data_IF_813096393873
#
_entry.id   IF_813096393873
#
_cell.length_a   1.000
_cell.length_b   1.000
_cell.length_c   1.000
_cell.angle_alpha   90.00
_cell.angle_beta   90.00
_cell.angle_gamma   90.00
#
_symmetry.space_group_name_H-M   'P 1'
#
loop_
_entity.id
_entity.type
_entity.pdbx_description
1 polymer ?
#
# COMPACT_ATOMS: atom_id res chain seq x y z
N UNK A 1 21.83 -0.96 -22.37
CA UNK A 1 21.03 -0.34 -22.45
C UNK A 1 19.70 -0.61 -21.65
N UNK A 2 19.58 0.58 -20.88
CA UNK A 2 18.45 0.34 -20.52
C UNK A 2 16.91 1.04 -20.92
N UNK A 3 15.76 0.18 -20.96
CA UNK A 3 14.85 0.23 -21.57
C UNK A 3 13.59 0.93 -20.13
N UNK A 4 13.16 1.75 -19.76
CA UNK A 4 12.15 2.84 -19.10
C UNK A 4 10.94 1.77 -20.01
N UNK A 5 10.11 1.51 -18.74
CA UNK A 5 9.00 1.24 -19.45
C UNK A 5 8.15 1.97 -18.22
N UNK A 6 7.17 2.91 -19.04
CA UNK A 6 6.07 3.68 -18.36
C UNK A 6 4.79 2.85 -17.74
N UNK A 7 4.99 2.60 -16.27
CA UNK A 7 3.71 1.97 -15.82
C UNK A 7 2.35 2.48 -15.31
N UNK A 8 1.40 2.58 -15.99
CA UNK A 8 0.23 3.72 -15.75
C UNK A 8 -0.48 3.19 -14.40
N UNK A 9 -0.09 3.79 -13.22
CA UNK A 9 -1.18 3.49 -11.87
C UNK A 9 -2.41 3.69 -11.47
N UNK A 10 -2.76 4.59 -12.74
CA UNK A 10 -4.35 5.19 -13.57
C UNK A 10 -4.78 6.00 -11.97
N UNK A 11 -3.57 6.97 -11.51
CA UNK A 11 -4.34 8.08 -10.14
C UNK A 11 -4.76 8.84 -10.82
N UNK A 12 -5.73 9.63 -10.42
CA UNK A 12 -6.34 10.68 -10.33
C UNK A 12 -5.61 11.84 -10.53
N UNK A 13 -4.50 11.76 -9.79
CA UNK A 13 -3.84 13.14 -9.13
C UNK A 13 -2.44 12.64 -9.05
N UNK A 14 -1.41 13.54 -8.74
CA UNK A 14 -0.06 13.29 -8.18
C UNK A 14 0.35 12.61 -7.28
N UNK A 15 1.20 11.50 -8.22
CA UNK A 15 2.10 10.28 -7.28
C UNK A 15 3.72 10.66 -6.32
N UNK A 16 2.95 10.95 -5.31
CA UNK A 16 3.98 11.32 -4.39
C UNK A 16 5.44 10.13 -4.16
N UNK A 17 5.01 8.87 -4.02
CA UNK A 17 6.16 7.73 -3.74
C UNK A 17 5.80 6.80 -4.39
N UNK A 18 5.96 5.35 -4.49
CA UNK A 18 6.30 4.11 -4.65
C UNK A 18 7.12 3.36 -4.35
N UNK A 19 6.37 1.99 -3.68
CA UNK A 19 7.01 1.38 -2.93
C UNK A 19 7.11 -0.27 -3.69
N UNK A 20 8.08 -1.32 -4.12
CA UNK A 20 7.90 -2.44 -3.82
C UNK A 20 7.87 -3.77 -3.13
N UNK A 21 7.43 -4.71 -3.02
CA UNK A 21 7.10 -5.59 -2.45
C UNK A 21 8.83 -6.11 -2.49
N UNK A 22 8.91 -6.87 -1.31
CA UNK A 22 10.69 -7.50 -1.04
C UNK A 22 10.60 -8.55 -2.66
N UNK A 23 9.48 -9.46 -2.60
CA UNK A 23 9.78 -10.12 -3.49
C UNK A 23 9.50 -9.01 -5.26
N UNK A 24 9.36 -8.19 -5.24
CA UNK A 24 8.99 -7.26 -6.57
C UNK A 24 8.19 -7.66 -7.63
N UNK A 25 7.41 -8.16 -7.00
CA UNK A 25 6.24 -8.84 -8.02
C UNK A 25 5.10 -8.03 -7.71
N UNK A 26 5.07 -7.54 -6.77
CA UNK A 26 3.99 -5.92 -6.44
C UNK A 26 4.45 -4.51 -6.48
N UNK A 27 3.77 -3.53 -6.52
CA UNK A 27 4.56 -2.53 -6.46
C UNK A 27 2.67 -1.61 -5.75
N UNK A 28 3.38 -0.86 -4.99
CA UNK A 28 2.53 0.12 -3.91
C UNK A 28 3.06 1.48 -4.98
N UNK A 29 1.35 2.10 -5.02
CA UNK A 29 1.88 3.35 -5.39
C UNK A 29 0.63 4.41 -4.63
N UNK A 30 0.97 5.43 -3.87
CA UNK A 30 0.18 6.67 -3.14
C UNK A 30 0.37 7.94 -3.76
N UNK A 31 -0.92 8.49 -3.43
CA UNK A 31 -0.98 9.47 -4.61
C UNK A 31 -1.67 10.64 -3.65
N UNK A 32 -1.76 12.46 -4.12
CA UNK A 32 -2.76 13.33 -3.60
C UNK A 32 -3.83 12.48 -3.43
N UNK A 33 -4.94 12.27 -4.68
CA UNK A 33 -6.27 11.47 -4.37
C UNK A 33 -6.77 10.52 -3.21
N UNK A 34 -6.17 10.30 -2.33
CA UNK A 34 -6.04 9.77 -1.21
C UNK A 34 -6.58 8.42 -1.18
N UNK A 35 -5.57 7.68 -2.11
CA UNK A 35 -5.53 6.67 -2.14
C UNK A 35 -4.39 5.85 -2.33
N UNK A 36 -4.25 4.37 -2.16
CA UNK A 36 -3.11 3.86 -2.24
C UNK A 36 -3.56 2.73 -3.23
N UNK A 37 -2.68 2.57 -4.22
CA UNK A 37 -3.12 1.01 -5.40
C UNK A 37 -1.76 0.52 -5.07
N UNK A 38 -2.41 -0.98 -5.18
CA UNK A 38 -1.50 -2.71 -5.14
C UNK A 38 -1.67 -3.15 -6.48
N UNK A 39 -0.90 -2.67 -7.43
CA UNK A 39 -1.67 -3.34 -8.74
C UNK A 39 -2.50 -3.23 -9.42
N UNK A 40 -4.05 -3.86 -8.73
CA UNK A 40 -4.90 -3.78 -9.48
C UNK A 40 -6.10 -3.14 -8.39
N UNK A 41 -5.35 -3.02 -7.43
CA UNK A 41 -6.61 -2.91 -5.92
C UNK A 41 -6.05 -1.64 -5.74
N UNK A 42 -7.25 -0.84 -5.39
CA UNK A 42 -7.55 0.58 -4.57
C UNK A 42 -7.79 0.43 -3.02
N UNK A 43 -6.60 1.15 -2.86
CA UNK A 43 -6.73 1.12 -1.06
C UNK A 43 -6.96 2.22 -0.46
N UNK A 44 -8.49 2.55 -0.15
CA UNK A 44 -8.70 4.25 0.31
C UNK A 44 -8.83 4.30 1.95
N UNK A 45 -8.21 4.55 2.28
CA UNK A 45 -7.65 4.63 4.04
C UNK A 45 -7.53 6.29 4.64
N UNK A 46 -7.29 7.23 3.62
CA UNK A 46 -7.39 8.63 4.48
C UNK A 46 -8.21 9.88 3.51
N UNK A 47 -8.15 10.75 4.29
CA UNK A 47 -8.81 11.79 3.97
C UNK A 47 -8.02 12.97 3.53
N UNK A 48 -6.56 12.74 3.88
CA UNK A 48 -5.63 13.76 2.85
C UNK A 48 -4.68 13.02 2.06
N UNK A 49 -3.95 13.41 1.27
CA UNK A 49 -3.02 13.35 0.27
C UNK A 49 -1.93 12.22 1.17
N UNK A 50 -1.67 11.20 0.32
CA UNK A 50 -1.07 10.34 0.80
C UNK A 50 0.51 10.26 0.31
N UNK A 51 1.52 10.61 1.45
CA UNK A 51 2.92 10.71 0.90
C UNK A 51 4.45 9.96 0.79
N UNK A 52 3.63 8.96 1.55
CA UNK A 52 4.71 7.63 1.47
C UNK A 52 3.91 6.75 2.42
N UNK A 53 4.10 5.32 1.19
CA UNK A 53 4.12 4.23 1.65
C UNK A 53 4.90 2.99 1.44
N UNK A 54 5.10 1.65 2.02
CA UNK A 54 5.94 1.10 2.11
C UNK A 54 5.95 -0.31 2.61
N UNK A 55 6.36 -1.40 2.35
CA UNK A 55 6.24 -2.49 2.76
C UNK A 55 6.71 -3.06 4.00
N UNK A 56 6.40 -3.98 4.86
CA UNK A 56 6.88 -4.66 6.04
C UNK A 56 7.76 -5.32 5.32
N UNK A 57 9.10 -6.06 6.04
CA UNK A 57 9.56 -7.08 5.75
C UNK A 57 8.63 -8.81 5.96
N UNK A 58 8.91 -9.38 4.92
CA UNK A 58 8.07 -10.68 5.20
C UNK A 58 8.00 -11.36 6.20
N UNK A 59 8.80 -11.41 7.16
CA UNK A 59 9.26 -12.18 8.61
C UNK A 59 7.75 -11.69 9.32
N UNK A 60 7.06 -10.28 8.49
CA UNK A 60 6.14 -9.69 9.46
C UNK A 60 4.48 -10.21 9.02
N UNK A 61 5.02 -11.08 7.76
CA UNK A 61 3.54 -11.36 6.69
C UNK A 61 3.43 -10.23 5.26
N UNK A 62 2.50 -9.97 4.86
CA UNK A 62 2.45 -9.13 3.42
C UNK A 62 1.76 -8.12 4.25
N UNK A 63 2.28 -6.83 4.98
CA UNK A 63 1.90 -5.64 5.30
C UNK A 63 2.76 -4.16 4.55
N UNK A 64 1.77 -3.28 4.55
CA UNK A 64 1.60 -2.72 4.01
C UNK A 64 1.43 -1.30 5.01
N UNK A 65 2.58 -0.25 5.47
CA UNK A 65 2.00 0.88 5.63
C UNK A 65 1.84 1.80 4.88
N UNK A 66 0.81 3.21 5.14
CA UNK A 66 0.85 4.33 4.48
C UNK A 66 0.82 5.37 5.18
N UNK A 67 1.20 6.35 4.83
CA UNK A 67 0.63 8.00 5.87
C UNK A 67 0.44 9.25 4.75
N UNK A 68 -0.54 9.83 5.45
CA UNK A 68 -1.25 10.77 4.66
C UNK A 68 -0.91 12.06 6.03
N UNK A 69 -1.09 13.10 5.23
CA UNK A 69 -1.33 14.63 5.30
C UNK A 69 -2.57 14.84 6.68
N UNK A 70 -3.44 14.35 6.49
CA UNK A 70 -4.37 14.13 7.81
C UNK A 70 -3.68 13.87 9.35
N UNK A 71 -3.01 13.51 9.51
CA UNK A 71 -2.26 13.46 10.46
C UNK A 71 -2.59 11.85 11.06
N UNK A 72 -2.86 11.39 10.17
CA UNK A 72 -3.29 9.25 10.11
C UNK A 72 -1.96 8.74 9.38
N UNK A 73 -1.68 7.43 9.88
CA UNK A 73 -1.80 6.36 9.27
C UNK A 73 -1.90 5.01 9.52
N UNK A 74 -2.37 4.35 8.13
CA UNK A 74 -2.97 3.53 7.94
C UNK A 74 -2.26 1.89 7.97
N UNK A 75 -2.27 1.02 8.31
CA UNK A 75 -1.74 -0.60 8.45
C UNK A 75 -2.75 -1.32 7.73
N UNK A 76 -1.82 -1.55 6.77
CA UNK A 76 -2.87 -2.65 5.79
C UNK A 76 -2.08 -3.79 6.04
N UNK A 77 -2.59 -4.71 6.02
CA UNK A 77 -2.25 -6.45 6.05
C UNK A 77 -3.33 -7.31 4.84
N UNK A 78 -2.88 -7.49 4.65
CA UNK A 78 -3.06 -9.07 3.64
C UNK A 78 -3.70 -9.74 4.38
N UNK A 79 -4.77 -10.62 4.74
CA UNK A 79 -4.89 -12.09 4.98
C UNK A 79 -4.97 -12.52 3.75
N UNK A 80 -4.20 -13.76 3.25
CA UNK A 80 -4.54 -14.48 2.93
C UNK A 80 -5.33 -15.63 3.28
N UNK A 81 -6.44 -15.93 2.96
CA UNK A 81 -7.48 -16.67 3.02
C UNK A 81 -7.26 -17.95 2.78
N UNK A 82 -6.69 -19.29 3.56
CA UNK A 82 -6.42 -20.62 3.26
C UNK A 82 -8.05 -21.16 3.10
N UNK A 83 -8.74 -20.65 1.81
CA UNK A 83 -9.95 -21.18 1.82
C UNK A 83 -9.68 -22.50 1.33
N UNK A 84 -10.00 -23.59 1.75
CA UNK A 84 -10.18 -24.93 1.47
C UNK A 84 -10.70 -25.38 0.39
N UNK A 85 -10.85 -25.65 -1.01
CA UNK A 85 -11.49 -26.08 -1.94
C UNK A 85 -12.29 -25.42 -3.40
N UNK A 86 -13.25 -24.22 -3.08
CA UNK A 86 -14.13 -23.73 -3.66
C UNK A 86 -14.31 -22.11 -3.97
N UNK A 87 -13.45 -21.22 -3.30
CA UNK A 87 -13.67 -19.84 -3.28
C UNK A 87 -12.24 -19.25 -3.77
N UNK A 88 -11.46 -19.82 -4.67
CA UNK A 88 -10.54 -19.25 -5.46
C UNK A 88 -10.78 -18.02 -5.49
N UNK A 89 -9.18 -17.00 -4.13
CA UNK A 89 -8.61 -15.71 -4.80
C UNK A 89 -9.42 -14.26 -4.35
N UNK A 90 -9.74 -14.44 -3.39
CA UNK A 90 -10.40 -13.39 -2.62
C UNK A 90 -9.29 -13.07 -1.56
N UNK A 91 -8.14 -12.27 -1.88
CA UNK A 91 -7.03 -11.79 -0.74
C UNK A 91 -7.31 -10.36 -0.72
N UNK A 92 -8.25 -10.52 1.16
CA UNK A 92 -8.84 -9.31 1.56
C UNK A 92 -7.73 -8.57 2.18
N UNK A 93 -7.54 -7.26 2.24
CA UNK A 93 -6.81 -5.97 2.83
C UNK A 93 -7.30 -5.24 3.80
N UNK A 94 -7.14 -5.95 5.14
CA UNK A 94 -7.56 -4.95 6.27
C UNK A 94 -6.70 -3.62 6.84
N UNK A 95 -7.11 -2.78 6.62
CA UNK A 95 -6.63 -1.90 7.53
C UNK A 95 -7.16 -1.38 8.77
N UNK A 96 -6.23 -1.11 9.53
CA UNK A 96 -6.28 -0.65 10.73
C UNK A 96 -5.71 1.00 10.91
N UNK A 97 -7.03 1.71 11.26
CA UNK A 97 -6.32 2.85 11.54
C UNK A 97 -4.99 3.07 12.87
N UNK A 98 -4.07 3.58 12.46
CA UNK A 98 -3.21 3.80 13.40
C UNK A 98 -3.55 4.94 14.08
N UNK A 99 -3.63 5.93 15.27
CA UNK A 99 -4.25 7.31 15.37
C UNK A 99 -2.76 7.60 16.01
N UNK A 100 -2.13 8.95 15.77
CA UNK A 100 -1.25 9.68 16.03
C UNK A 100 0.22 9.32 16.77
N UNK A 101 0.89 8.70 15.90
CA UNK A 101 2.55 8.89 16.02
C UNK A 101 3.00 10.26 15.53
N UNK A 102 3.83 10.96 16.72
CA UNK A 102 4.79 11.88 16.19
C UNK A 102 6.08 11.90 15.31
N UNK A 103 6.26 10.15 15.22
CA UNK A 103 7.56 10.34 14.71
C UNK A 103 7.44 9.69 13.19
N UNK A 104 7.35 9.79 12.39
CA UNK A 104 8.05 9.16 10.56
C UNK A 104 8.19 7.91 10.84
N UNK A 105 7.10 7.22 9.89
CA UNK A 105 6.91 5.40 10.10
C UNK A 105 8.42 5.28 9.36
N UNK A 106 9.42 5.00 10.20
CA UNK A 106 11.11 4.75 9.43
C UNK A 106 10.93 3.02 9.46
N UNK A 107 10.31 2.65 8.19
CA UNK A 107 10.68 1.20 8.25
C UNK A 107 11.97 1.17 7.36
N UNK A 108 13.03 0.19 8.83
CA UNK A 108 14.53 0.40 7.96
C UNK A 108 14.22 -0.12 6.99
#
# INVERSE_FOLDING_TARGET
MFVARSIAADHKDLIHDVSYDFHGRRMATCSSDQSVKVSSLVLVAHDGSVWRVTWAHPEFGQVLASCSFDRTAAVWEEIVGESNDKQRGLSHWVSTLALHFPFNITVY
#
